data_IF_752836039411
#
_entry.id   IF_752836039411
#
_cell.length_a   1.000
_cell.length_b   1.000
_cell.length_c   1.000
_cell.angle_alpha   90.00
_cell.angle_beta   90.00
_cell.angle_gamma   90.00
#
_symmetry.space_group_name_H-M   'P 1'
#
loop_
_entity.id
_entity.type
_entity.pdbx_description
1 polymer ?
#
# COMPACT_ATOMS: atom_id res chain seq x y z
N UNK A 1 4.55 36.99 -20.10
CA UNK A 1 5.11 37.11 -18.59
C UNK A 1 4.24 37.30 -17.46
N UNK A 2 2.84 37.86 -17.54
CA UNK A 2 2.11 37.28 -16.50
C UNK A 2 1.49 36.22 -16.79
N UNK A 3 1.25 35.52 -17.37
CA UNK A 3 0.21 33.95 -17.52
C UNK A 3 1.65 33.14 -16.71
N UNK A 4 2.33 32.90 -17.80
CA UNK A 4 3.00 31.98 -17.26
C UNK A 4 3.57 32.08 -15.22
N UNK A 5 3.65 33.47 -15.29
CA UNK A 5 4.04 33.27 -13.69
C UNK A 5 2.60 33.00 -12.90
N UNK A 6 1.70 33.19 -13.29
CA UNK A 6 0.68 33.00 -12.40
C UNK A 6 0.32 31.28 -12.68
N UNK A 7 0.75 30.79 -13.25
CA UNK A 7 0.94 29.18 -13.48
C UNK A 7 1.80 28.71 -12.38
N UNK A 8 3.08 29.28 -12.84
CA UNK A 8 3.99 28.62 -11.95
C UNK A 8 3.73 28.61 -9.87
N UNK A 9 3.15 29.91 -9.71
CA UNK A 9 2.54 30.02 -8.72
C UNK A 9 1.44 29.33 -8.22
N UNK A 10 0.57 29.07 -9.57
CA UNK A 10 -0.43 27.82 -8.79
C UNK A 10 0.13 26.46 -8.69
N UNK A 11 0.98 25.96 -9.45
CA UNK A 11 2.21 25.11 -9.78
C UNK A 11 2.40 24.67 -8.02
N UNK A 12 3.56 25.83 -7.42
CA UNK A 12 3.82 26.07 -5.99
C UNK A 12 3.14 25.56 -4.97
N UNK A 13 1.95 26.29 -5.68
CA UNK A 13 0.84 26.52 -4.09
C UNK A 13 0.41 25.12 -4.23
N UNK A 14 -0.35 24.49 -5.26
CA UNK A 14 -0.49 22.81 -4.61
C UNK A 14 0.12 22.51 -4.48
N UNK A 15 1.64 22.12 -5.12
CA UNK A 15 2.85 21.21 -4.43
C UNK A 15 3.28 21.58 -3.17
N UNK A 16 3.05 23.07 -2.64
CA UNK A 16 3.07 23.14 -1.02
C UNK A 16 1.83 23.03 -0.19
N UNK A 17 0.66 22.54 -0.91
CA UNK A 17 -0.20 22.27 -0.14
C UNK A 17 -0.42 20.56 -0.10
N UNK A 18 -0.24 20.17 -1.46
CA UNK A 18 -0.22 18.74 -1.16
C UNK A 18 0.63 18.18 0.02
N UNK A 19 2.10 18.75 -0.18
CA UNK A 19 2.85 18.61 1.19
C UNK A 19 2.55 18.63 2.31
N UNK A 20 2.08 19.51 2.66
CA UNK A 20 1.25 19.91 3.53
C UNK A 20 0.60 18.85 4.33
N UNK A 21 -0.40 18.71 3.24
CA UNK A 21 -1.55 17.69 3.81
C UNK A 21 -1.33 16.10 3.91
N UNK A 22 0.19 15.74 3.33
CA UNK A 22 1.11 14.95 4.18
C UNK A 22 0.56 14.51 5.39
N UNK A 23 1.00 15.67 6.08
CA UNK A 23 1.21 15.02 7.55
C UNK A 23 -0.03 15.76 8.70
N UNK A 24 -0.99 15.99 7.86
CA UNK A 24 -2.07 16.12 8.64
C UNK A 24 -3.10 14.85 9.05
N UNK A 25 -3.17 15.04 10.41
CA UNK A 25 -3.84 13.70 10.89
C UNK A 25 -4.98 13.91 10.69
N UNK A 26 -5.95 13.36 10.08
CA UNK A 26 -7.30 13.16 10.14
C UNK A 26 -7.92 12.56 10.57
N UNK A 27 -9.01 12.89 12.41
CA UNK A 27 -9.16 12.03 13.19
C UNK A 27 -10.42 11.28 12.93
N UNK A 28 -10.94 11.40 11.86
CA UNK A 28 -11.89 10.74 11.56
C UNK A 28 -11.79 10.15 10.33
N UNK A 29 -11.40 8.49 10.01
CA UNK A 29 -11.26 7.69 8.78
C UNK A 29 -12.60 8.09 8.05
N UNK A 30 -12.08 8.18 6.74
CA UNK A 30 -12.92 8.67 5.51
C UNK A 30 -14.15 7.39 5.35
N UNK A 31 -15.33 7.17 4.48
CA UNK A 31 -15.84 6.29 4.14
C UNK A 31 -15.68 5.52 3.36
N UNK A 32 -14.79 5.97 2.08
CA UNK A 32 -13.73 5.32 0.68
C UNK A 32 -12.48 6.16 1.18
N UNK A 33 -11.79 4.65 0.95
CA UNK A 33 -10.22 5.19 0.53
C UNK A 33 -10.07 4.62 -1.01
N UNK A 34 -9.23 5.41 -1.62
CA UNK A 34 -7.82 4.87 -2.83
C UNK A 34 -7.40 3.82 -2.66
N UNK A 35 -7.34 2.64 -2.93
CA UNK A 35 -6.57 1.54 -2.84
C UNK A 35 -5.79 0.99 -3.93
N UNK A 36 -4.36 0.92 -3.72
CA UNK A 36 -3.08 0.03 -4.48
C UNK A 36 -3.41 -1.25 -3.69
N UNK A 37 -3.33 -2.20 -4.76
CA UNK A 37 -3.27 -3.67 -4.34
C UNK A 37 -1.72 -4.29 -5.17
N UNK A 38 -0.74 -4.72 -3.74
CA UNK A 38 0.48 -5.05 -3.76
C UNK A 38 0.52 -6.36 -4.09
N UNK A 39 0.60 -7.31 -4.82
CA UNK A 39 1.00 -9.12 -4.31
C UNK A 39 2.54 -9.43 -4.99
N UNK A 40 2.97 -10.29 -3.78
CA UNK A 40 4.17 -10.42 -3.71
C UNK A 40 4.15 -12.15 -2.75
N UNK A 41 5.27 -12.47 -2.92
CA UNK A 41 4.92 -14.24 -2.63
C UNK A 41 6.24 -14.17 -1.44
N UNK A 42 5.48 -14.88 0.02
CA UNK A 42 5.99 -15.29 0.87
C UNK A 42 6.74 -17.05 0.57
N UNK A 43 7.43 -17.11 0.73
CA UNK A 43 8.45 -18.35 0.39
C UNK A 43 7.50 -18.90 -0.64
N UNK A 44 6.40 -20.07 -0.48
CA UNK A 44 5.26 -20.53 -1.15
C UNK A 44 4.17 -20.42 -1.31
N UNK A 45 4.03 -19.25 -0.70
CA UNK A 45 2.43 -18.88 -0.41
C UNK A 45 2.70 -17.14 -0.98
N UNK A 46 1.05 -16.97 -1.46
CA UNK A 46 0.71 -15.80 -2.56
C UNK A 46 0.31 -15.26 -1.19
N UNK A 47 0.65 -14.00 -1.52
CA UNK A 47 0.14 -12.48 -0.39
C UNK A 47 -0.14 -11.60 -1.12
N UNK A 48 -0.83 -10.42 -0.02
CA UNK A 48 -1.40 -9.80 -1.09
C UNK A 48 -1.66 -8.43 0.11
N UNK A 49 -1.43 -7.54 -0.55
CA UNK A 49 -1.56 -6.14 0.19
C UNK A 49 -2.59 -5.30 -0.57
N UNK A 50 -3.26 -4.63 0.39
CA UNK A 50 -4.35 -3.28 -0.07
C UNK A 50 -3.67 -2.18 1.08
N UNK A 51 -3.67 -1.79 -0.16
CA UNK A 51 -2.86 -0.22 0.81
C UNK A 51 -4.04 0.96 0.53
N UNK A 52 -4.67 1.49 1.29
CA UNK A 52 -5.60 2.33 1.60
C UNK A 52 -4.80 3.59 1.59
N UNK A 53 -5.11 4.84 0.35
CA UNK A 53 -4.43 5.82 0.35
C UNK A 53 -5.35 7.23 0.81
N UNK A 54 -5.34 7.65 1.63
CA UNK A 54 -5.60 8.97 1.53
C UNK A 54 -4.83 10.18 1.00
N UNK A 55 -5.51 11.16 0.09
CA UNK A 55 -4.66 12.31 -0.62
C UNK A 55 -3.74 11.52 -1.32
N UNK A 56 -3.66 10.36 -1.75
CA UNK A 56 -2.57 9.81 -2.82
C UNK A 56 -1.46 9.30 -1.64
N UNK A 57 -1.63 9.18 -0.30
CA UNK A 57 -0.53 9.21 0.75
C UNK A 57 -1.11 7.68 1.54
N UNK A 58 -0.23 6.85 1.78
CA UNK A 58 -0.77 5.52 2.50
C UNK A 58 -1.42 6.15 3.75
N UNK A 59 -2.61 5.22 4.16
CA UNK A 59 -2.84 5.94 5.13
C UNK A 59 -3.65 4.30 6.17
N UNK A 60 -3.53 3.41 5.58
CA UNK A 60 -3.83 2.27 6.17
C UNK A 60 -3.55 0.79 5.35
N UNK A 61 -3.32 -0.42 6.13
CA UNK A 61 -3.02 -1.36 4.73
C UNK A 61 -3.97 -2.35 5.51
N UNK A 62 -3.98 -3.53 4.47
CA UNK A 62 -5.08 -4.98 4.73
C UNK A 62 -3.94 -6.00 4.29
N UNK A 63 -3.65 -7.22 4.63
CA UNK A 63 -2.97 -7.85 4.18
C UNK A 63 -2.91 -9.28 4.63
N UNK A 64 -3.02 -10.43 3.61
CA UNK A 64 -2.99 -11.78 3.98
C UNK A 64 -3.04 -12.70 2.71
N UNK A 65 -2.74 -13.86 3.25
CA UNK A 65 -2.90 -14.70 1.98
C UNK A 65 -3.73 -14.62 0.52
N UNK A 66 -3.05 -14.87 -0.39
CA UNK A 66 -4.24 -14.51 -1.72
C UNK A 66 -4.02 -16.01 -1.72
N UNK A 67 -5.32 -17.03 -1.44
CA UNK A 67 -5.84 -17.96 -1.39
C UNK A 67 -7.11 -17.91 -1.84
N UNK A 68 -7.37 -18.91 -2.42
CA UNK A 68 -9.25 -19.22 -3.09
C UNK A 68 -10.28 -20.38 -2.36
N UNK A 69 -9.83 -20.57 -1.18
CA UNK A 69 -10.35 -20.99 -0.24
C UNK A 69 -10.77 -20.17 0.76
N UNK A 70 -9.66 -19.92 1.74
CA UNK A 70 -9.74 -19.32 3.23
C UNK A 70 -9.34 -17.74 3.22
N UNK A 71 -8.80 -17.43 2.13
CA UNK A 71 -7.82 -15.82 1.58
C UNK A 71 -8.78 -15.30 0.83
N UNK A 72 -8.49 -14.39 -0.17
CA UNK A 72 -9.17 -13.37 -0.76
C UNK A 72 -8.53 -13.81 -1.99
N UNK A 73 -9.43 -14.24 -3.29
CA UNK A 73 -9.59 -14.54 -4.28
C UNK A 73 -9.64 -13.58 -5.36
N UNK A 74 -8.53 -12.64 -6.13
CA UNK A 74 -8.93 -11.91 -7.01
C UNK A 74 -8.08 -11.97 -8.44
N UNK A 75 -8.75 -11.82 -9.12
CA UNK A 75 -7.82 -11.82 -10.79
C UNK A 75 -6.24 -10.95 -10.64
N UNK A 76 -5.26 -11.33 -11.45
CA UNK A 76 -4.44 -10.86 -11.38
C UNK A 76 -4.11 -9.25 -12.16
N UNK A 77 -4.80 -9.30 -12.96
CA UNK A 77 -4.77 -7.78 -13.55
C UNK A 77 -5.46 -6.75 -12.32
N UNK A 78 -6.39 -6.81 -11.28
CA UNK A 78 -6.73 -6.10 -10.43
C UNK A 78 -5.11 -5.81 -9.43
N UNK A 79 -5.03 -4.29 -9.58
CA UNK A 79 -3.84 -3.61 -8.98
C UNK A 79 -4.38 -2.36 -8.33
N UNK A 80 -5.73 -1.98 -8.66
CA UNK A 80 -6.11 -0.54 -8.08
C UNK A 80 -8.15 -0.79 -7.81
N UNK A 81 -8.35 -0.47 -6.82
CA UNK A 81 -9.98 -0.17 -6.31
C UNK A 81 -9.86 0.63 -4.87
N UNK A 82 -10.79 0.47 -4.53
CA UNK A 82 -11.19 1.39 -3.34
C UNK A 82 -11.63 0.37 -2.07
N UNK A 83 -11.45 0.52 -1.25
CA UNK A 83 -11.14 0.65 0.46
C UNK A 83 -12.83 1.22 1.03
N UNK A 84 -13.99 0.51 0.93
CA UNK A 84 -15.14 1.13 1.25
C UNK A 84 -15.47 0.55 3.38
N UNK A 85 -15.57 1.25 4.23
CA UNK A 85 -16.20 1.23 5.31
C UNK A 85 -17.37 0.72 5.51
N UNK A 86 -18.12 -0.16 6.01
CA UNK A 86 -19.56 -0.08 6.61
C UNK A 86 -19.16 -0.19 7.94
N UNK A 87 -20.35 0.43 8.26
CA UNK A 87 -20.66 0.12 9.74
C UNK A 87 -22.44 -1.04 9.77
N UNK A 88 -22.11 -2.13 10.93
CA UNK A 88 -23.09 -2.99 10.77
C UNK A 88 -23.98 -2.57 11.97
N UNK A 89 -25.14 -2.84 12.04
CA UNK A 89 -26.28 -2.46 12.75
C UNK A 89 -25.74 -2.97 14.10
N UNK A 90 -25.17 -3.51 14.54
CA UNK A 90 -24.12 -3.96 15.99
C UNK A 90 -23.78 -3.30 15.90
N UNK A 91 -22.78 -2.24 15.65
CA UNK A 91 -21.43 -1.56 15.70
C UNK A 91 -20.18 -1.87 15.11
N UNK A 92 -20.34 -3.14 14.63
CA UNK A 92 -19.33 -3.19 14.32
C UNK A 92 -18.65 -2.93 12.57
N UNK A 93 -17.07 -2.56 12.63
CA UNK A 93 -17.05 -2.28 11.20
C UNK A 93 -16.69 -3.62 10.36
N UNK A 94 -17.16 -3.07 9.00
CA UNK A 94 -16.33 -3.92 8.43
C UNK A 94 -16.18 -3.18 7.36
N UNK A 95 -15.11 -3.96 6.42
CA UNK A 95 -14.24 -3.43 5.45
C UNK A 95 -14.02 -3.90 4.18
N UNK A 96 -14.59 -3.24 2.63
CA UNK A 96 -14.91 -4.38 1.63
C UNK A 96 -14.00 -3.63 0.41
N UNK A 97 -13.91 -4.54 -0.31
CA UNK A 97 -12.35 -3.73 -1.47
C UNK A 97 -13.45 -3.79 -2.73
N UNK A 98 -13.60 -2.98 -3.38
CA UNK A 98 -14.39 -2.53 -4.80
C UNK A 98 -13.30 -2.15 -5.98
N UNK A 99 -13.82 -2.93 -6.96
CA UNK A 99 -12.82 -2.70 -8.13
C UNK A 99 -13.58 -2.64 -9.25
N UNK A 100 -13.12 -2.41 -10.50
CA UNK A 100 -13.93 -2.25 -11.75
C UNK A 100 -13.42 -3.79 -12.62
N UNK A 101 -14.13 -4.43 -13.08
CA UNK A 101 -13.32 -5.73 -13.45
C UNK A 101 -13.13 -5.43 -15.18
N UNK A 102 -12.56 -6.39 -16.10
CA UNK A 102 -12.35 -6.26 -17.24
C UNK A 102 -14.03 -5.60 -17.79
N UNK A 103 -15.11 -6.33 -17.75
CA UNK A 103 -15.89 -5.55 -18.18
C UNK A 103 -16.71 -4.71 -17.58
N UNK A 104 -16.41 -3.92 -17.07
CA UNK A 104 -16.58 -2.41 -16.84
C UNK A 104 -17.65 -2.71 -15.76
N UNK A 105 -18.33 -3.96 -14.91
CA UNK A 105 -18.98 -4.05 -14.01
C UNK A 105 -17.94 -3.89 -12.48
N UNK A 106 -18.56 -3.04 -11.68
CA UNK A 106 -18.40 -3.58 -9.95
C UNK A 106 -18.43 -4.71 -9.38
N UNK A 107 -17.24 -4.60 -8.85
CA UNK A 107 -17.03 -6.05 -8.25
C UNK A 107 -16.88 -5.97 -6.50
N UNK A 108 -16.78 -6.59 -5.91
CA UNK A 108 -16.32 -6.37 -4.45
C UNK A 108 -16.19 -7.54 -3.37
N UNK A 109 -15.21 -7.48 -2.87
CA UNK A 109 -14.58 -8.22 -2.11
C UNK A 109 -14.87 -7.91 -0.79
N UNK A 110 -16.16 -8.99 0.13
CA UNK A 110 -16.44 -8.25 1.19
C UNK A 110 -15.68 -9.08 2.50
N UNK A 111 -15.87 -8.41 3.46
CA UNK A 111 -15.34 -8.62 4.53
C UNK A 111 -13.27 -8.64 5.09
N UNK A 112 -12.31 -7.93 4.09
CA UNK A 112 -11.09 -8.08 4.31
C UNK A 112 -11.18 -7.99 5.76
N UNK A 113 -11.56 -7.76 6.74
CA UNK A 113 -10.52 -7.72 7.92
C UNK A 113 -10.71 -8.94 8.56
N UNK A 114 -12.05 -9.57 7.63
CA UNK A 114 -12.24 -11.45 8.80
C UNK A 114 -11.66 -11.94 7.76
N UNK A 115 -11.19 -12.11 6.59
CA UNK A 115 -10.30 -13.05 5.81
C UNK A 115 -8.91 -13.45 6.05
N UNK A 116 -8.25 -12.50 7.03
CA UNK A 116 -7.42 -12.77 7.26
C UNK A 116 -6.84 -13.58 8.93
N UNK A 117 -5.81 -14.56 8.80
CA UNK A 117 -5.19 -14.78 9.83
C UNK A 117 -4.69 -13.89 10.98
N UNK A 118 -5.46 -14.22 12.68
CA UNK A 118 -5.74 -12.78 13.15
C UNK A 118 -4.19 -12.55 13.94
N UNK A 119 -3.16 -12.99 13.95
CA UNK A 119 -1.95 -12.53 13.87
C UNK A 119 -1.64 -11.29 12.86
N UNK A 120 -1.12 -11.82 11.72
CA UNK A 120 -1.09 -11.04 10.83
C UNK A 120 -2.01 -9.47 10.47
N UNK A 121 -3.61 -10.12 11.33
CA UNK A 121 -4.59 -8.52 10.93
C UNK A 121 -3.98 -7.83 11.84
N UNK A 122 -3.43 -8.35 13.41
CA UNK A 122 -3.40 -7.50 14.58
C UNK A 122 -1.65 -6.12 14.08
N UNK A 123 -0.83 -6.84 13.39
CA UNK A 123 -0.17 -6.25 12.51
C UNK A 123 0.14 -4.98 12.05
N UNK A 124 -1.10 -5.84 10.84
CA UNK A 124 -1.80 -4.89 9.81
C UNK A 124 -2.35 -3.70 10.82
N UNK A 125 -3.19 -3.76 11.67
CA UNK A 125 -4.16 -2.60 12.53
C UNK A 125 -2.88 -2.12 13.01
N UNK A 126 -1.95 -2.36 13.61
CA UNK A 126 -0.78 -1.54 13.93
C UNK A 126 -0.36 -0.84 13.23
N UNK A 127 0.12 -1.10 11.97
CA UNK A 127 0.84 -0.73 10.76
C UNK A 127 -0.07 0.79 10.46
N UNK A 128 -1.52 -0.15 10.60
CA UNK A 128 -2.60 1.07 10.26
C UNK A 128 -2.58 2.00 11.03
N UNK A 129 -2.47 2.26 12.28
CA UNK A 129 -2.21 3.15 13.11
C UNK A 129 -1.25 3.77 13.05
N UNK A 130 -0.52 4.00 12.99
CA UNK A 130 1.33 4.34 12.40
C UNK A 130 1.07 5.01 11.56
N UNK A 131 0.57 4.81 10.37
CA UNK A 131 -0.04 5.13 9.03
C UNK A 131 -0.84 6.56 9.21
N UNK A 132 -1.89 6.20 10.03
CA UNK A 132 -2.79 7.32 10.04
C UNK A 132 -2.48 8.71 11.27
N UNK A 133 -1.90 8.11 11.86
CA UNK A 133 -0.69 9.21 12.73
C UNK A 133 0.33 10.38 11.69
N UNK A 134 0.24 9.96 10.52
CA UNK A 134 1.09 10.31 9.68
C UNK A 134 2.90 10.08 10.15
N UNK A 135 3.04 9.08 10.82
CA UNK A 135 4.17 8.86 11.00
C UNK A 135 5.18 8.44 9.40
N UNK A 136 6.41 9.34 9.61
CA UNK A 136 6.90 9.50 8.06
C UNK A 136 7.24 8.02 7.87
N UNK A 137 7.18 7.38 6.31
CA UNK A 137 6.89 6.59 5.76
C UNK A 137 7.89 5.95 6.04
N UNK A 138 9.61 6.25 6.25
CA UNK A 138 11.10 5.54 6.64
C UNK A 138 11.16 4.91 7.95
N UNK A 139 10.30 5.93 8.74
CA UNK A 139 10.40 5.41 10.03
C UNK A 139 8.93 3.85 10.34
N UNK A 140 8.20 4.40 9.66
CA UNK A 140 6.79 2.88 9.09
C UNK A 140 7.90 1.73 8.55
N UNK A 141 8.36 2.21 7.65
CA UNK A 141 9.14 0.77 7.26
C UNK A 141 10.36 0.25 8.23
N UNK A 142 11.02 0.95 8.94
CA UNK A 142 11.94 0.68 10.03
C UNK A 142 11.14 0.03 11.13
N UNK A 143 9.90 0.08 11.84
CA UNK A 143 9.24 -0.40 12.31
C UNK A 143 8.77 -2.02 11.87
N UNK A 144 8.08 -1.74 10.59
CA UNK A 144 7.77 -3.17 10.30
C UNK A 144 8.93 -3.59 10.26
N UNK A 145 10.08 -3.72 9.58
CA UNK A 145 11.20 -4.42 9.24
C UNK A 145 11.75 -4.68 10.80
N UNK A 146 11.49 -4.10 11.92
CA UNK A 146 12.03 -4.22 13.42
C UNK A 146 11.00 -5.77 14.27
N UNK A 147 10.26 -5.90 13.20
CA UNK A 147 9.30 -7.02 13.85
C UNK A 147 9.66 -8.12 14.15
N UNK A 148 10.03 -8.75 14.79
CA UNK A 148 10.53 -9.90 15.31
C UNK A 148 9.27 -11.10 16.10
N UNK A 149 8.80 -11.71 15.56
CA UNK A 149 7.90 -12.32 15.89
C UNK A 149 8.62 -14.13 15.52
N UNK A 150 7.91 -14.74 16.59
CA UNK A 150 8.57 -16.13 16.54
C UNK A 150 8.83 -17.41 16.17
N UNK A 151 7.95 -17.12 14.57
CA UNK A 151 7.47 -17.70 13.77
C UNK A 151 8.34 -16.95 12.40
N UNK A 152 9.32 -17.80 11.57
CA UNK A 152 9.76 -17.38 10.56
C UNK A 152 9.19 -17.01 9.31
N UNK A 153 7.91 -17.34 9.19
CA UNK A 153 7.18 -17.35 8.35
C UNK A 153 6.74 -15.51 7.94
N UNK A 154 7.47 -14.98 9.29
CA UNK A 154 6.74 -13.23 9.45
C UNK A 154 7.96 -12.53 8.64
N UNK A 155 9.41 -13.19 9.21
CA UNK A 155 10.23 -12.11 8.42
C UNK A 155 9.98 -11.75 6.71
N UNK A 156 9.67 -12.87 6.04
CA UNK A 156 9.16 -12.58 4.76
C UNK A 156 8.06 -11.85 4.62
N UNK A 157 6.99 -11.91 5.21
CA UNK A 157 6.13 -10.95 4.90
C UNK A 157 6.11 -9.90 5.70
N UNK A 158 6.98 -9.21 6.45
CA UNK A 158 7.08 -8.01 6.85
C UNK A 158 8.34 -7.45 5.43
N UNK A 159 8.92 -7.85 5.17
CA UNK A 159 9.29 -7.63 3.79
C UNK A 159 8.68 -7.42 2.49
N UNK A 160 7.74 -7.90 2.48
CA UNK A 160 6.53 -7.99 1.17
C UNK A 160 6.07 -6.45 1.97
N UNK A 161 5.22 -6.41 3.00
CA UNK A 161 4.76 -5.36 3.71
C UNK A 161 5.62 -3.77 3.21
N UNK A 162 6.96 -4.02 4.02
CA UNK A 162 7.65 -3.11 3.65
C UNK A 162 8.31 -2.35 2.34
N UNK A 163 8.41 -3.43 1.37
CA UNK A 163 8.15 -3.53 -0.12
C UNK A 163 6.97 -2.61 -0.96
N UNK A 164 6.12 -2.66 -0.46
CA UNK A 164 4.49 -2.32 -0.71
C UNK A 164 4.23 -0.93 -0.30
N UNK A 165 5.38 -0.45 0.80
CA UNK A 165 5.01 0.75 1.42
C UNK A 165 6.25 1.64 0.52
N UNK A 166 7.61 1.02 0.12
CA UNK A 166 8.75 1.51 -0.35
C UNK A 166 8.05 2.65 -1.25
N UNK A 167 7.35 1.68 -2.15
CA UNK A 167 6.71 2.82 -3.40
C UNK A 167 6.07 4.03 -2.97
N UNK A 168 6.21 4.95 -2.24
CA UNK A 168 5.52 5.61 -1.62
C UNK A 168 6.45 6.76 -1.31
N UNK A 169 7.77 6.41 -1.18
CA UNK A 169 8.95 7.34 0.17
C UNK A 169 9.52 8.23 -1.44
N UNK A 170 9.28 7.96 -3.06
CA UNK A 170 9.43 8.94 -3.64
C UNK A 170 10.72 8.59 -4.29
N UNK A 171 11.69 7.64 -3.51
CA UNK A 171 12.45 6.51 -4.09
C UNK A 171 12.14 5.52 -5.05
N UNK A 172 11.98 6.67 -6.62
CA UNK A 172 12.30 5.68 -7.62
C UNK A 172 13.56 4.95 -7.66
N UNK A 173 13.15 3.39 -7.99
CA UNK A 173 14.34 2.57 -8.59
C UNK A 173 15.21 2.91 -9.55
N UNK A 174 15.81 3.75 -9.59
CA UNK A 174 16.20 4.59 -10.60
C UNK A 174 17.91 3.76 -10.11
N UNK A 175 18.20 2.82 -9.72
CA UNK A 175 19.49 2.32 -9.11
C UNK A 175 19.67 0.79 -9.92
N UNK A 176 18.69 0.63 -10.82
CA UNK A 176 18.54 -0.82 -11.31
C UNK A 176 18.87 -0.73 -12.54
N UNK A 177 19.04 0.05 -13.15
CA UNK A 177 19.11 0.13 -14.92
C UNK A 177 20.56 0.83 -14.99
N UNK A 178 21.57 1.01 -14.09
CA UNK A 178 23.13 1.16 -13.97
C UNK A 178 24.32 0.08 -14.50
N UNK A 179 23.67 -0.85 -13.92
CA UNK A 179 24.70 -2.21 -13.83
C UNK A 179 24.59 -3.02 -14.89
N UNK A 180 24.07 -2.70 -15.96
CA UNK A 180 24.09 -3.43 -17.52
C UNK A 180 25.08 -2.43 -18.37
N UNK A 181 26.55 -1.72 -18.56
CA UNK A 181 27.35 -1.24 -19.14
C UNK A 181 28.73 -1.42 -18.77
N UNK A 182 29.34 -2.60 -18.28
CA UNK A 182 30.51 -3.18 -18.29
C UNK A 182 30.89 -4.19 -18.87
N UNK A 183 30.55 -4.82 -19.79
CA UNK A 183 31.81 -6.21 -20.52
C UNK A 183 31.83 -6.16 -22.08
N UNK A 184 32.62 -5.35 -22.31
CA UNK A 184 32.97 -6.05 -23.30
C UNK A 184 34.37 -5.86 -23.44
N UNK A 185 34.72 -7.75 -23.81
CA UNK A 185 36.15 -8.04 -23.20
C UNK A 185 36.90 -7.88 -24.10
N UNK A 186 38.23 -7.32 -23.17
CA UNK A 186 39.34 -7.44 -23.78
C UNK A 186 40.46 -8.75 -24.16
N UNK A 187 40.26 -9.04 -25.15
CA UNK A 187 42.34 -9.55 -25.70
C UNK A 187 42.09 -10.14 -27.55
N UNK A 188 42.74 -9.77 -28.06
CA UNK A 188 43.51 -10.11 -28.67
C UNK A 188 44.66 -9.35 -29.73
N UNK A 189 45.81 -9.23 -29.00
CA UNK A 189 47.19 -9.47 -30.09
C UNK A 189 47.87 -10.60 -29.25
#
# INVERSE_FOLDING_TARGET
MNQERSELISILDNEIFSYRSQFEITEKRPVSLDCDVVKFQNKKEKWVAFVGLLDGYPYEIFTGVLDDEDGIALPKTVSKGHIIKHVNRDGSKRYDFTFVNRRGYKTTVEGLSERFNKEYWNYAKLISGVLRYRMPLTNVIKLVGSLQLENENINTWTNGVARALKKYTGETDDLDEMTIKDDTPHNAE
#
